data_IF_675674590121
#
_entry.id   IF_675674590121
#
_cell.length_a   1.000
_cell.length_b   1.000
_cell.length_c   1.000
_cell.angle_alpha   90.00
_cell.angle_beta   90.00
_cell.angle_gamma   90.00
#
_symmetry.space_group_name_H-M   'P 1'
#
loop_
_entity.id
_entity.type
_entity.pdbx_description
1 polymer ?
#
# COMPACT_ATOMS: atom_id res chain seq x y z
N UNK A 1 -4.20 -14.25 16.31
CA UNK A 1 -4.49 -13.84 15.30
C UNK A 1 -4.80 -14.16 14.12
N UNK A 2 -6.13 -13.47 13.56
CA UNK A 2 -7.20 -13.71 12.55
C UNK A 2 -6.18 -13.92 10.76
N UNK A 3 -6.58 -14.98 9.89
CA UNK A 3 -6.07 -15.21 8.86
C UNK A 3 -6.00 -14.08 7.90
N UNK A 4 -5.07 -13.69 7.63
CA UNK A 4 -5.13 -12.02 6.56
C UNK A 4 -5.66 -13.03 4.96
N UNK A 5 -6.65 -13.10 4.53
CA UNK A 5 -6.76 -13.86 3.42
C UNK A 5 -6.16 -12.71 2.48
N UNK A 6 -5.52 -13.15 1.25
CA UNK A 6 -4.72 -12.46 0.37
C UNK A 6 -5.55 -12.43 -0.80
N UNK A 7 -6.84 -13.03 -1.10
CA UNK A 7 -7.27 -12.88 -2.24
C UNK A 7 -7.82 -11.00 -2.14
N UNK A 8 -8.52 -11.14 -1.01
CA UNK A 8 -9.85 -9.91 -1.05
C UNK A 8 -8.84 -8.47 -1.56
N UNK A 9 -7.45 -8.39 -0.55
CA UNK A 9 -6.78 -7.03 -0.94
C UNK A 9 -6.63 -6.62 -2.39
N UNK A 10 -6.06 -7.56 -3.33
CA UNK A 10 -5.39 -7.50 -4.59
C UNK A 10 -6.80 -7.24 -5.67
N UNK A 11 -8.08 -7.82 -4.51
CA UNK A 11 -9.11 -7.67 -6.01
C UNK A 11 -9.68 -6.47 -6.16
N UNK A 12 -10.00 -6.11 -4.95
CA UNK A 12 -10.37 -4.44 -4.64
C UNK A 12 -10.45 -3.94 -5.83
N UNK A 13 -11.49 -3.32 -6.63
CA UNK A 13 -11.16 -2.39 -7.35
C UNK A 13 -10.61 -1.20 -7.26
N UNK A 14 -10.86 -0.78 -5.74
CA UNK A 14 -9.95 0.33 -5.12
C UNK A 14 -8.74 0.04 -5.65
N UNK A 15 -8.00 -1.07 -4.90
CA UNK A 15 -6.65 -1.48 -5.28
C UNK A 15 -5.79 -1.22 -6.24
N UNK A 16 -6.93 -1.75 -7.43
CA UNK A 16 -6.28 -1.66 -8.62
C UNK A 16 -5.93 -0.52 -9.46
N UNK A 17 -6.89 0.27 -8.83
CA UNK A 17 -7.41 1.73 -9.78
C UNK A 17 -5.72 2.78 -8.84
N UNK A 18 -5.23 2.46 -7.84
CA UNK A 18 -4.38 2.63 -7.15
C UNK A 18 -3.04 2.30 -7.60
N UNK A 19 -2.95 0.69 -8.22
CA UNK A 19 -1.74 0.20 -8.33
C UNK A 19 -1.72 0.84 -10.37
N UNK A 20 -2.44 1.78 -10.38
CA UNK A 20 -2.65 2.17 -11.93
C UNK A 20 -2.01 3.37 -12.05
N UNK A 21 -2.04 4.23 -10.22
CA UNK A 21 -1.75 5.49 -10.38
C UNK A 21 -0.05 5.39 -9.55
N UNK A 22 0.23 4.76 -8.94
CA UNK A 22 1.57 4.37 -8.08
C UNK A 22 2.45 4.03 -8.77
N UNK A 23 3.56 3.95 -8.29
CA UNK A 23 4.79 3.41 -8.88
C UNK A 23 5.38 1.95 -8.58
N UNK A 24 4.24 1.62 -8.03
CA UNK A 24 4.03 0.12 -7.79
C UNK A 24 3.34 -1.14 -8.89
N UNK A 25 4.32 -2.11 -9.58
CA UNK A 25 3.42 -2.99 -10.43
C UNK A 25 2.45 -4.03 -9.71
N UNK A 26 1.49 -4.61 -9.79
CA UNK A 26 0.83 -5.82 -9.38
C UNK A 26 1.36 -6.81 -8.77
N UNK A 27 2.59 -7.52 -9.41
CA UNK A 27 3.54 -8.81 -8.75
C UNK A 27 3.97 -8.44 -7.73
N UNK A 28 4.59 -6.94 -7.93
CA UNK A 28 5.67 -6.51 -7.13
C UNK A 28 4.46 -6.30 -5.75
N UNK A 29 3.46 -5.78 -5.77
CA UNK A 29 2.34 -5.48 -4.27
C UNK A 29 2.22 -7.07 -3.78
N UNK A 30 1.89 -8.29 -4.93
CA UNK A 30 1.42 -8.81 -4.09
C UNK A 30 2.99 -9.83 -3.35
N UNK A 31 4.22 -9.43 -3.80
CA UNK A 31 5.27 -10.40 -3.39
C UNK A 31 5.12 -9.70 -1.78
N UNK A 32 5.44 -7.80 -1.51
CA UNK A 32 5.30 -6.94 -0.82
C UNK A 32 4.27 -8.32 0.19
N UNK A 33 3.10 -7.69 -0.31
CA UNK A 33 1.28 -8.43 0.93
C UNK A 33 1.83 -9.90 1.36
N UNK A 34 2.56 -10.97 0.65
CA UNK A 34 2.63 -12.03 1.08
C UNK A 34 3.89 -11.98 2.37
N UNK A 35 5.26 -11.20 2.08
CA UNK A 35 6.35 -11.03 2.70
C UNK A 35 6.09 -10.63 4.34
N UNK A 36 5.26 -9.43 4.18
CA UNK A 36 4.66 -8.50 4.95
C UNK A 36 3.60 -9.02 5.97
N UNK A 37 2.30 -10.15 5.57
CA UNK A 37 1.59 -10.71 6.06
C UNK A 37 2.11 -11.85 6.85
N UNK A 38 3.17 -12.70 6.57
CA UNK A 38 3.66 -13.76 7.04
C UNK A 38 5.54 -13.38 6.57
N UNK A 39 5.82 -13.25 7.57
CA UNK A 39 7.11 -12.56 8.25
C UNK A 39 7.92 -14.08 7.70
N UNK A 40 7.46 -14.95 8.15
CA UNK A 40 8.42 -16.17 8.03
C UNK A 40 8.10 -16.90 6.65
N UNK A 41 7.60 -16.28 5.49
CA UNK A 41 7.40 -17.11 4.17
C UNK A 41 9.17 -16.88 3.60
N UNK A 42 9.49 -17.94 2.77
CA UNK A 42 10.82 -18.27 2.16
C UNK A 42 10.41 -17.44 1.06
N UNK A 43 11.33 -16.89 0.27
CA UNK A 43 11.55 -16.72 -1.23
C UNK A 43 10.75 -17.79 -1.89
N UNK A 44 11.29 -19.24 -1.42
CA UNK A 44 10.90 -20.26 -2.55
C UNK A 44 9.23 -20.51 -2.52
N UNK A 45 8.56 -20.43 -0.94
CA UNK A 45 7.26 -20.07 -1.10
C UNK A 45 6.36 -19.09 -1.60
N UNK A 46 7.18 -18.13 -1.30
CA UNK A 46 6.30 -16.79 -2.36
C UNK A 46 6.56 -17.32 -4.12
N UNK A 47 7.52 -17.26 -4.19
CA UNK A 47 7.45 -17.84 -5.83
C UNK A 47 7.08 -19.32 -6.13
N UNK A 48 6.54 -19.64 -5.54
CA UNK A 48 5.31 -21.14 -6.01
C UNK A 48 4.31 -20.20 -6.22
N UNK A 49 3.91 -19.18 -5.05
CA UNK A 49 2.26 -18.70 -5.02
C UNK A 49 2.65 -17.71 -5.83
N UNK A 50 3.29 -17.02 -6.48
CA UNK A 50 3.31 -15.94 -7.63
C UNK A 50 3.38 -16.69 -9.10
N UNK A 51 3.86 -18.09 -9.16
CA UNK A 51 4.30 -18.73 -10.40
C UNK A 51 5.38 -18.10 -11.20
N UNK A 52 5.91 -17.85 -10.46
CA UNK A 52 7.56 -17.02 -10.78
C UNK A 52 8.98 -18.03 -10.37
N UNK A 53 10.19 -17.86 -10.71
CA UNK A 53 11.63 -18.02 -9.87
C UNK A 53 11.80 -17.90 -8.57
N UNK A 54 12.54 -18.25 -7.67
CA UNK A 54 12.63 -18.02 -6.21
C UNK A 54 13.38 -16.16 -6.39
N UNK A 55 14.39 -16.04 -7.71
CA UNK A 55 15.07 -15.01 -7.57
C UNK A 55 14.01 -13.69 -8.43
N UNK A 56 13.18 -14.17 -8.46
CA UNK A 56 12.20 -13.22 -9.13
C UNK A 56 10.86 -12.71 -8.41
N UNK A 57 11.04 -13.70 -7.33
CA UNK A 57 9.72 -13.63 -6.18
C UNK A 57 10.73 -12.31 -5.30
N UNK A 58 12.07 -12.88 -5.03
CA UNK A 58 12.66 -12.12 -4.07
C UNK A 58 13.19 -10.24 -4.93
N UNK A 59 13.74 -10.57 -5.97
CA UNK A 59 13.74 -9.23 -7.10
C UNK A 59 12.29 -8.18 -6.57
N UNK A 60 10.68 -8.74 -6.72
CA UNK A 60 9.65 -8.72 -6.74
C UNK A 60 9.32 -7.93 -5.64
N UNK A 61 9.48 -8.53 -4.10
CA UNK A 61 9.79 -7.93 -2.98
C UNK A 61 10.76 -6.71 -2.90
N UNK A 62 11.70 -6.88 -3.17
CA UNK A 62 12.87 -5.63 -3.09
C UNK A 62 12.47 -4.47 -3.72
N UNK A 63 11.99 -4.34 -4.96
CA UNK A 63 11.27 -3.55 -5.90
C UNK A 63 10.27 -2.68 -5.20
N UNK A 64 9.45 -3.74 -4.55
CA UNK A 64 8.54 -2.95 -3.59
C UNK A 64 8.96 -2.20 -2.27
N UNK A 65 9.77 -2.93 -1.58
CA UNK A 65 10.26 -2.04 -0.43
C UNK A 65 11.11 -0.69 -1.06
N UNK A 66 11.57 -0.64 -1.73
CA UNK A 66 12.44 0.50 -2.35
C UNK A 66 11.37 1.46 -3.02
N UNK A 67 10.46 0.97 -3.55
CA UNK A 67 9.20 1.84 -3.93
C UNK A 67 8.80 2.77 -3.33
N UNK A 68 8.41 1.82 -1.69
CA UNK A 68 7.85 2.80 -0.51
C UNK A 68 8.51 3.61 -0.01
N UNK A 69 10.00 3.30 0.05
CA UNK A 69 11.06 4.22 0.60
C UNK A 69 11.22 5.45 0.20
N UNK A 70 11.47 5.25 -1.74
CA UNK A 70 11.50 5.86 -2.20
C UNK A 70 10.29 6.92 -2.60
N UNK A 71 9.13 6.59 -2.45
CA UNK A 71 7.77 7.42 -2.09
C UNK A 71 8.08 8.02 -0.71
N UNK A 72 8.07 7.35 0.16
CA UNK A 72 7.94 8.28 1.29
C UNK A 72 9.66 9.46 1.47
N UNK A 73 10.78 9.53 1.48
CA UNK A 73 11.99 10.38 0.20
C UNK A 73 11.13 11.69 -0.66
N UNK A 74 10.67 11.38 -1.43
CA UNK A 74 9.67 11.94 -2.24
C UNK A 74 8.51 12.84 -1.60
N UNK A 75 7.68 12.65 -0.75
CA UNK A 75 6.79 13.38 0.01
C UNK A 75 7.73 13.95 0.83
N UNK A 76 8.48 13.61 1.63
CA UNK A 76 9.70 14.82 2.39
C UNK A 76 10.17 15.43 1.48
N UNK A 77 10.83 15.53 0.29
CA UNK A 77 11.36 16.39 -0.38
C UNK A 77 10.16 17.40 -0.79
N UNK A 78 8.40 17.04 -1.05
CA UNK A 78 7.67 18.07 -1.36
C UNK A 78 7.30 18.72 -0.08
N UNK A 79 6.92 17.85 0.55
CA UNK A 79 7.19 18.62 2.36
C UNK A 79 7.76 20.09 2.34
N UNK A 80 9.48 19.76 2.25
CA UNK A 80 10.27 20.29 2.47
C UNK A 80 10.78 21.73 1.76
N UNK A 81 9.79 21.30 0.18
CA UNK A 81 10.15 22.41 -0.52
C UNK A 81 8.61 22.95 -0.76
N UNK A 82 7.77 22.68 -0.44
CA UNK A 82 6.15 23.64 0.31
C UNK A 82 5.28 22.80 -1.13
N UNK A 83 5.74 22.07 -1.55
CA UNK A 83 4.95 21.60 -2.95
C UNK A 83 3.49 20.61 -2.98
N UNK A 84 2.99 20.52 -1.42
CA UNK A 84 1.92 19.65 -1.23
C UNK A 84 0.97 21.20 -0.93
N UNK A 85 -0.44 20.79 -1.95
CA UNK A 85 -1.51 21.72 -1.11
C UNK A 85 -2.22 20.95 0.01
N UNK A 86 -2.61 22.47 1.04
CA UNK A 86 -3.34 21.87 2.02
C UNK A 86 -3.97 20.43 2.34
N UNK A 87 -5.37 20.37 1.00
CA UNK A 87 -6.11 19.72 0.93
C UNK A 87 -5.30 18.07 0.87
N UNK A 88 -4.62 18.22 0.32
CA UNK A 88 -3.56 16.56 0.33
C UNK A 88 -3.30 17.09 1.34
N UNK A 89 -2.39 17.66 2.04
CA UNK A 89 -1.48 17.48 3.68
C UNK A 89 -2.77 17.09 4.57
N UNK A 90 -3.90 17.64 4.26
CA UNK A 90 -4.89 17.16 5.29
C UNK A 90 -5.41 15.42 5.26
N UNK A 91 -5.56 15.64 3.82
CA UNK A 91 -6.30 14.10 3.54
C UNK A 91 -4.87 12.81 4.07
N UNK A 92 -3.71 13.49 4.05
CA UNK A 92 -2.86 12.44 4.26
C UNK A 92 -2.28 12.51 5.66
N UNK A 93 -2.48 13.69 6.54
CA UNK A 93 -2.58 13.27 7.94
C UNK A 93 -3.55 12.39 8.69
N UNK A 94 -4.95 12.97 8.17
CA UNK A 94 -5.75 11.84 8.67
C UNK A 94 -6.01 10.33 8.04
N UNK A 95 -5.63 9.88 6.92
CA UNK A 95 -5.02 8.51 6.84
C UNK A 95 -4.16 8.21 7.09
N UNK A 96 -3.36 8.97 7.94
CA UNK A 96 -1.67 8.76 8.93
C UNK A 96 -2.44 8.31 10.48
N UNK A 97 -3.26 8.98 10.48
CA UNK A 97 -3.88 8.87 11.98
C UNK A 97 -5.00 7.70 12.27
N UNK A 98 -5.86 7.30 11.19
CA UNK A 98 -6.79 6.19 10.93
C UNK A 98 -5.25 5.10 10.95
N UNK A 99 -4.43 4.98 10.32
CA UNK A 99 -3.70 3.51 10.34
C UNK A 99 -3.12 3.39 11.86
N UNK A 100 -2.59 4.59 12.47
CA UNK A 100 -2.44 5.04 13.34
C UNK A 100 -3.18 3.69 14.58
N UNK A 101 -4.37 4.80 14.20
CA UNK A 101 -5.79 3.53 15.09
C UNK A 101 -5.18 2.17 14.68
N UNK A 102 -5.31 1.85 13.98
CA UNK A 102 -5.65 0.70 13.38
C UNK A 102 -4.15 -0.24 14.14
N UNK A 103 -3.06 0.29 14.25
CA UNK A 103 -2.06 0.00 14.57
C UNK A 103 -1.65 -0.45 16.31
N UNK A 104 -2.96 0.54 16.94
CA UNK A 104 -2.92 0.59 18.29
C UNK A 104 -3.99 -0.23 18.62
N UNK A 105 -4.34 -1.03 17.33
CA UNK A 105 -5.88 -1.62 18.23
C UNK A 105 -7.03 -0.81 18.42
N UNK A 106 -6.94 0.36 18.06
CA UNK A 106 -8.30 1.28 18.49
C UNK A 106 -9.16 1.16 17.19
N UNK A 107 -9.09 0.84 16.21
CA UNK A 107 -9.74 0.33 14.92
C UNK A 107 -9.13 -0.63 14.42
N UNK A 108 -10.49 -1.14 13.98
CA UNK A 108 -10.55 -2.28 12.63
C UNK A 108 -9.78 -2.63 11.60
N UNK A 109 -9.72 -3.67 11.10
CA UNK A 109 -8.93 -3.18 9.74
C UNK A 109 -10.22 -2.74 8.76
N UNK A 110 -11.18 -2.81 8.94
CA UNK A 110 -12.78 -2.80 7.91
C UNK A 110 -12.42 -1.19 8.02
N UNK A 111 -12.71 -0.73 9.54
CA UNK A 111 -13.44 0.61 9.42
C UNK A 111 -12.12 1.44 8.77
N UNK A 112 -10.96 0.85 8.49
CA UNK A 112 -9.82 1.45 8.66
C UNK A 112 -10.02 1.63 6.90
N UNK A 113 -9.82 0.91 6.27
CA UNK A 113 -9.70 0.53 5.30
C UNK A 113 -10.98 1.55 4.45
N UNK A 114 -12.53 1.21 5.19
CA UNK A 114 -13.57 2.14 4.67
C UNK A 114 -13.36 3.55 4.03
N UNK A 115 -12.78 3.95 5.50
CA UNK A 115 -12.53 5.76 5.79
C UNK A 115 -11.43 6.43 4.61
N UNK A 116 -10.12 5.56 4.45
CA UNK A 116 -9.50 5.35 3.80
C UNK A 116 -9.85 5.91 2.03
N UNK A 117 -10.39 4.32 1.83
CA UNK A 117 -10.91 3.97 0.34
C UNK A 117 -11.91 5.40 -0.14
N UNK A 118 -13.41 6.06 0.77
CA UNK A 118 -13.54 7.13 0.49
C UNK A 118 -12.95 8.06 0.48
N UNK A 119 -11.87 8.60 1.50
CA UNK A 119 -11.04 9.73 0.89
C UNK A 119 -10.45 9.95 0.07
N UNK A 120 -9.56 8.81 -0.80
CA UNK A 120 -8.64 8.48 -1.85
C UNK A 120 -9.91 8.51 -3.45
N UNK A 121 -11.14 8.29 -2.79
CA UNK A 121 -11.82 8.45 -4.03
C UNK A 121 -12.18 10.37 -4.49
N UNK A 122 -12.39 10.80 -2.90
CA UNK A 122 -12.51 12.32 -3.13
C UNK A 122 -11.33 13.01 -3.87
N UNK A 123 -10.35 12.31 -3.22
CA UNK A 123 -8.72 13.01 -3.83
C UNK A 123 -9.00 12.70 -5.43
N UNK A 124 -9.31 11.45 -5.75
CA UNK A 124 -9.43 10.97 -6.89
C UNK A 124 -10.49 12.13 -8.05
N UNK A 125 -11.26 12.61 -7.45
CA UNK A 125 -12.35 13.67 -8.28
C UNK A 125 -11.46 14.64 -8.21
N UNK A 126 -11.18 15.11 -7.43
CA UNK A 126 -10.53 16.72 -6.87
C UNK A 126 -9.45 16.59 -7.95
N UNK A 127 -8.48 15.77 -8.27
CA UNK A 127 -7.18 15.48 -9.25
C UNK A 127 -7.89 15.63 -10.45
N UNK A 128 -9.21 15.64 -11.05
CA UNK A 128 -9.84 14.94 -12.59
C UNK A 128 -10.41 15.87 -13.23
N UNK A 129 -10.86 17.07 -12.33
CA UNK A 129 -11.63 18.21 -11.91
C UNK A 129 -10.83 19.17 -12.72
#
# INVERSE_FOLDING_TARGET
MKKRSSAGVEESLFVRELLKRSYLKKRTFRALLLKSRNPELTFEEISKRLGVKQPAAWKCWKKGRDAIFKAFFTLKIAIHAGLLDIDVVDLLIEDLQDYRLLLTGAATEEETKDRIERRTLELIRMMEA
#
